data_IF_102748142572
#
_entry.id   IF_102748142572
#
_cell.length_a   1.000
_cell.length_b   1.000
_cell.length_c   1.000
_cell.angle_alpha   90.00
_cell.angle_beta   90.00
_cell.angle_gamma   90.00
#
_symmetry.space_group_name_H-M   'P 1'
#
loop_
_entity.id
_entity.type
_entity.pdbx_description
1 polymer ?
#
# COMPACT_ATOMS: atom_id res chain seq x y z
N UNK A 1 -0.18 -24.80 -3.83
CA UNK A 1 -1.45 -24.00 -3.94
C UNK A 1 -1.00 -22.38 -3.50
N UNK A 2 -2.54 -21.44 -3.51
CA UNK A 2 -2.10 -20.00 -3.18
C UNK A 2 -2.27 -20.21 -1.82
N UNK A 3 -0.93 -19.65 -0.79
CA UNK A 3 -1.29 -19.57 0.68
C UNK A 3 -0.98 -18.09 1.00
N UNK A 4 -0.69 -17.03 0.32
CA UNK A 4 -0.90 -15.72 0.75
C UNK A 4 -1.48 -15.10 -0.22
N UNK A 5 -2.01 -13.68 -0.10
CA UNK A 5 -2.69 -13.09 -0.91
C UNK A 5 -2.84 -11.91 0.15
N UNK A 6 -1.83 -10.49 -0.70
CA UNK A 6 -1.24 -9.16 -0.14
C UNK A 6 -1.70 -7.85 -1.01
N UNK A 7 -2.57 -6.96 -0.21
CA UNK A 7 -2.49 -5.43 -0.93
C UNK A 7 -1.20 -4.71 -0.77
N UNK A 8 -0.57 -4.35 -1.67
CA UNK A 8 0.34 -3.20 -1.55
C UNK A 8 0.35 -1.96 -2.45
N UNK A 9 0.03 -0.97 -1.46
CA UNK A 9 -0.01 0.63 -1.85
C UNK A 9 1.38 1.29 -2.26
N UNK A 10 1.61 1.57 -3.68
CA UNK A 10 2.62 2.09 -4.01
C UNK A 10 2.46 3.62 -4.36
N UNK A 11 2.95 4.30 -4.79
CA UNK A 11 2.91 5.68 -5.30
C UNK A 11 1.79 5.62 -6.22
N UNK A 12 2.01 4.96 -7.41
CA UNK A 12 1.42 4.60 -8.55
C UNK A 12 0.26 3.63 -8.72
N UNK A 13 -0.11 2.76 -7.61
CA UNK A 13 -1.48 2.18 -7.53
C UNK A 13 -1.42 1.13 -6.52
N UNK A 14 -2.39 0.41 -6.80
CA UNK A 14 -2.54 -0.76 -5.66
C UNK A 14 -2.12 -2.05 -6.41
N UNK A 15 -1.43 -2.70 -5.70
CA UNK A 15 -1.03 -4.20 -6.82
C UNK A 15 -1.21 -5.22 -5.45
N UNK A 16 -1.96 -6.36 -6.12
CA UNK A 16 -2.32 -7.64 -5.57
C UNK A 16 -0.87 -8.40 -5.98
N UNK A 17 -0.45 -9.29 -4.67
CA UNK A 17 0.44 -10.14 -4.58
C UNK A 17 -0.02 -11.15 -4.20
N UNK A 18 0.28 -11.99 -5.05
CA UNK A 18 -0.11 -14.03 -4.62
C UNK A 18 1.17 -14.35 -4.62
N UNK A 19 1.16 -15.42 -3.44
CA UNK A 19 2.11 -16.42 -2.92
C UNK A 19 1.65 -17.81 -3.27
N UNK A 20 2.41 -18.66 -4.09
CA UNK A 20 1.71 -20.27 -4.24
C UNK A 20 2.62 -21.00 -3.57
N UNK A 21 2.55 -21.63 -2.53
CA UNK A 21 3.88 -22.54 -2.50
C UNK A 21 3.21 -24.26 -1.76
N UNK A 22 4.03 -24.81 -2.84
CA UNK A 22 3.45 -26.28 -2.50
C UNK A 22 4.87 -26.95 -1.67
N UNK A 23 4.07 -27.37 -0.37
CA UNK A 23 4.56 -28.10 0.65
C UNK A 23 5.32 -29.10 0.66
N UNK A 24 5.05 -30.09 -0.58
CA UNK A 24 5.60 -31.50 -1.06
C UNK A 24 6.80 -31.34 -1.77
N UNK A 25 6.70 -30.53 -2.51
CA UNK A 25 7.71 -30.17 -3.97
C UNK A 25 8.46 -29.08 -3.50
N UNK A 26 8.99 -28.16 -2.17
CA UNK A 26 9.21 -26.43 -2.35
C UNK A 26 8.83 -25.96 -3.56
N UNK A 27 7.67 -25.91 -4.35
CA UNK A 27 7.55 -25.07 -5.54
C UNK A 27 6.90 -23.76 -4.92
N UNK A 28 8.00 -22.73 -5.49
CA UNK A 28 7.29 -21.44 -5.46
C UNK A 28 6.94 -20.35 -6.47
N UNK A 29 5.54 -19.92 -6.30
CA UNK A 29 5.42 -18.94 -7.13
C UNK A 29 4.49 -17.94 -7.12
N UNK A 30 5.26 -16.38 -7.62
CA UNK A 30 4.95 -15.31 -7.06
C UNK A 30 4.09 -14.59 -7.85
N UNK A 31 3.16 -14.10 -7.83
CA UNK A 31 2.26 -13.69 -9.36
C UNK A 31 2.07 -11.98 -8.00
N UNK A 32 2.34 -10.64 -9.35
CA UNK A 32 1.83 -9.80 -9.10
C UNK A 32 0.93 -8.92 -10.37
N UNK A 33 -0.80 -8.56 -9.42
CA UNK A 33 -1.59 -8.15 -10.71
C UNK A 33 -1.62 -9.34 -12.04
N UNK A 34 -1.80 -10.07 -11.64
CA UNK A 34 -2.45 -11.68 -12.83
C UNK A 34 -0.80 -12.07 -13.45
N UNK A 35 0.02 -11.16 -13.35
CA UNK A 35 1.49 -11.46 -13.80
C UNK A 35 2.43 -12.18 -13.36
N UNK A 36 2.76 -13.29 -13.41
CA UNK A 36 3.92 -14.26 -12.55
C UNK A 36 5.52 -13.54 -12.44
N UNK A 37 5.87 -13.15 -11.92
CA UNK A 37 7.23 -12.26 -11.57
C UNK A 37 8.36 -13.39 -10.98
N UNK A 38 7.98 -14.38 -10.50
CA UNK A 38 9.08 -15.27 -10.05
C UNK A 38 8.52 -17.30 -10.04
N UNK A 39 9.03 -17.80 -10.51
CA UNK A 39 8.47 -19.68 -10.49
C UNK A 39 9.47 -19.94 -10.41
N UNK A 40 9.52 -21.18 -9.46
CA UNK A 40 10.56 -22.29 -8.99
C UNK A 40 9.75 -23.44 -8.64
N UNK A 41 9.72 -24.35 -9.47
CA UNK A 41 8.80 -25.82 -10.03
C UNK A 41 9.28 -26.93 -8.44
N UNK A 42 10.74 -26.78 -8.02
CA UNK A 42 11.08 -27.66 -7.15
C UNK A 42 12.27 -26.67 -5.97
N UNK A 43 12.15 -26.90 -4.83
CA UNK A 43 12.96 -26.81 -4.22
C UNK A 43 13.45 -27.16 -2.63
N UNK A 44 14.47 -28.24 -2.71
CA UNK A 44 14.59 -28.42 -1.11
C UNK A 44 14.26 -27.91 0.69
N UNK A 45 14.27 -26.62 0.25
CA UNK A 45 14.53 -26.09 1.16
C UNK A 45 12.87 -25.13 1.47
N UNK A 46 12.05 -25.78 2.53
CA UNK A 46 10.72 -25.44 2.76
C UNK A 46 10.63 -23.86 3.14
N UNK A 47 11.51 -23.84 3.78
CA UNK A 47 11.54 -21.92 4.80
C UNK A 47 12.50 -20.93 4.12
N UNK A 48 12.44 -20.02 4.43
CA UNK A 48 13.45 -19.01 3.84
C UNK A 48 12.43 -18.01 3.41
N UNK A 49 13.39 -16.65 2.81
CA UNK A 49 13.30 -15.77 1.90
C UNK A 49 12.77 -16.11 0.82
N UNK A 50 11.73 -15.18 -0.22
CA UNK A 50 11.56 -15.13 -1.89
C UNK A 50 11.34 -13.69 -1.73
N UNK A 51 12.65 -13.30 -2.37
CA UNK A 51 12.87 -11.77 -3.17
C UNK A 51 12.11 -12.16 -4.34
N UNK A 52 11.23 -10.51 -4.20
CA UNK A 52 10.92 -9.97 -6.28
C UNK A 52 11.28 -8.19 -5.68
N UNK A 53 10.49 -7.70 -7.04
CA UNK A 53 10.37 -6.25 -6.89
C UNK A 53 9.28 -6.17 -7.48
N UNK A 54 8.46 -4.85 -6.67
CA UNK A 54 7.31 -4.22 -7.44
C UNK A 54 7.38 -2.95 -8.02
N UNK A 55 7.57 -2.66 -9.25
CA UNK A 55 7.59 -1.09 -10.08
C UNK A 55 9.09 -0.62 -9.35
N UNK A 56 10.26 -1.75 -9.13
CA UNK A 56 11.54 -1.22 -8.55
C UNK A 56 11.67 -1.24 -7.19
N UNK A 57 10.59 -1.41 -6.20
CA UNK A 57 10.33 -1.55 -5.07
C UNK A 57 10.68 -2.90 -4.88
N UNK A 58 11.83 -3.01 -3.43
CA UNK A 58 12.08 -4.56 -3.18
C UNK A 58 10.97 -4.80 -2.27
N UNK A 59 10.67 -6.60 -2.54
CA UNK A 59 9.74 -7.26 -1.49
C UNK A 59 10.51 -8.26 -1.37
N UNK A 60 9.93 -8.83 -0.08
CA UNK A 60 10.59 -10.55 0.19
C UNK A 60 9.12 -10.82 0.91
N UNK A 61 8.59 -12.29 0.43
CA UNK A 61 7.95 -13.32 1.31
C UNK A 61 8.76 -13.78 2.03
N UNK A 62 8.45 -13.84 3.41
CA UNK A 62 9.24 -14.71 4.67
C UNK A 62 8.11 -15.77 4.86
N UNK A 63 8.71 -17.65 4.41
CA UNK A 63 8.35 -18.21 4.86
C UNK A 63 8.75 -18.94 5.88
N UNK A 64 8.11 -18.96 7.19
CA UNK A 64 8.62 -19.17 8.50
C UNK A 64 7.55 -20.48 8.83
N UNK A 65 8.74 -21.83 9.62
CA UNK A 65 8.15 -22.93 10.23
C UNK A 65 7.10 -22.04 11.44
N UNK A 66 5.97 -22.74 11.90
CA UNK A 66 5.36 -22.96 13.07
C UNK A 66 4.73 -23.78 13.26
N UNK A 67 4.58 -24.44 14.74
CA UNK A 67 4.20 -25.49 15.68
C UNK A 67 2.94 -26.37 14.71
N UNK A 68 3.25 -27.40 14.43
CA UNK A 68 2.44 -28.83 14.38
C UNK A 68 2.70 -28.85 12.64
N UNK A 69 4.03 -28.45 12.00
CA UNK A 69 4.31 -28.44 10.36
C UNK A 69 3.64 -27.65 9.81
N UNK A 70 2.97 -26.56 10.24
CA UNK A 70 2.66 -25.24 9.50
C UNK A 70 3.78 -24.16 8.67
N UNK A 71 3.60 -23.50 8.33
CA UNK A 71 4.20 -22.25 7.95
C UNK A 71 3.20 -21.15 7.62
N UNK A 72 3.89 -20.56 8.07
CA UNK A 72 3.46 -18.29 7.96
C UNK A 72 4.27 -17.96 7.05
N UNK A 73 3.35 -17.25 6.63
CA UNK A 73 3.63 -16.16 5.20
C UNK A 73 3.53 -15.02 5.69
N UNK A 74 4.58 -14.16 5.66
CA UNK A 74 4.48 -12.62 5.69
C UNK A 74 5.06 -11.83 4.20
N UNK A 75 4.71 -10.86 4.50
CA UNK A 75 5.60 -9.74 3.24
C UNK A 75 6.35 -8.74 3.94
N UNK A 76 7.47 -8.59 3.55
CA UNK A 76 8.08 -7.40 3.24
C UNK A 76 8.25 -6.42 2.45
N UNK A 77 8.00 -5.04 2.39
CA UNK A 77 7.93 -4.31 1.10
C UNK A 77 9.11 -3.25 1.69
N UNK A 78 10.11 -2.82 1.09
CA UNK A 78 10.71 -1.61 1.02
C UNK A 78 12.04 -1.98 2.59
N UNK A 79 12.06 -3.20 2.95
CA UNK A 79 12.52 -3.64 3.96
C UNK A 79 12.07 -3.31 5.36
N UNK A 80 10.43 -3.48 5.10
CA UNK A 80 9.18 -2.78 6.20
C UNK A 80 8.34 -3.52 6.42
N UNK A 81 7.61 -4.60 7.82
CA UNK A 81 6.65 -5.98 6.98
C UNK A 81 5.36 -5.04 6.82
N UNK A 82 4.37 -5.44 5.73
CA UNK A 82 3.26 -5.08 5.29
C UNK A 82 2.29 -4.11 5.34
N UNK A 83 2.29 -4.86 6.67
CA UNK A 83 1.74 -3.35 8.23
C UNK A 83 2.08 -2.15 8.33
N UNK A 84 3.43 -1.92 8.75
CA UNK A 84 4.07 -1.26 9.57
C UNK A 84 4.31 -0.13 8.03
N UNK A 85 4.75 -0.42 6.57
CA UNK A 85 4.56 -0.20 5.80
C UNK A 85 3.15 0.83 5.26
N UNK A 86 2.37 0.03 5.36
CA UNK A 86 1.09 0.37 5.24
C UNK A 86 0.66 1.50 6.11
N UNK A 87 1.10 1.59 7.38
CA UNK A 87 0.84 2.41 8.75
C UNK A 87 1.29 3.63 8.32
N UNK A 88 3.00 3.47 8.28
CA UNK A 88 4.09 4.82 8.13
C UNK A 88 3.09 5.24 7.00
N UNK A 89 2.74 5.14 6.12
CA UNK A 89 2.19 5.49 4.78
C UNK A 89 1.02 6.77 5.37
N UNK A 90 0.04 6.10 5.91
CA UNK A 90 -1.57 6.39 6.34
C UNK A 90 -0.79 7.65 7.38
N UNK A 91 -0.25 7.38 8.24
CA UNK A 91 0.25 8.27 8.93
C UNK A 91 0.66 9.66 8.53
N UNK A 92 1.29 9.47 7.02
CA UNK A 92 2.06 10.76 6.23
C UNK A 92 0.71 10.75 5.28
N UNK A 93 0.34 10.31 5.04
CA UNK A 93 -1.13 10.65 4.07
C UNK A 93 -2.16 10.32 3.97
N UNK A 94 -2.86 11.04 3.19
CA UNK A 94 -4.29 10.71 2.73
C UNK A 94 -5.00 10.10 1.59
N UNK A 95 -5.26 9.40 1.29
CA UNK A 95 -5.66 9.22 -0.32
C UNK A 95 -7.04 8.83 -0.69
N UNK A 96 -7.13 9.10 -1.70
CA UNK A 96 -8.73 9.08 -2.55
C UNK A 96 -9.07 8.84 -3.56
N UNK A 97 -9.95 8.10 -4.14
CA UNK A 97 -10.06 7.61 -5.28
C UNK A 97 -11.20 8.58 -5.58
N UNK A 98 -11.50 9.70 -6.47
CA UNK A 98 -12.45 10.04 -6.73
C UNK A 98 -12.99 9.78 -8.21
N UNK A 99 -14.50 9.37 -8.46
CA UNK A 99 -15.06 9.21 -9.14
C UNK A 99 -14.53 7.77 -10.20
N UNK A 100 -14.19 7.08 -9.33
CA UNK A 100 -13.72 5.78 -9.47
C UNK A 100 -12.12 6.32 -10.76
N UNK A 101 -11.91 7.43 -11.63
CA UNK A 101 -10.51 7.77 -12.10
C UNK A 101 -9.13 8.19 -11.46
N UNK A 102 -9.55 9.36 -10.65
CA UNK A 102 -8.98 10.07 -10.19
C UNK A 102 -8.54 9.49 -8.62
N UNK A 103 -7.18 9.61 -8.64
CA UNK A 103 -6.58 9.44 -7.18
C UNK A 103 -5.75 10.88 -6.67
N UNK A 104 -6.32 11.09 -6.10
CA UNK A 104 -6.14 12.25 -4.65
C UNK A 104 -5.16 11.84 -3.36
N UNK A 105 -3.86 12.52 -3.64
CA UNK A 105 -3.45 11.85 -2.24
C UNK A 105 -2.78 13.71 -1.28
N UNK A 106 -3.38 13.61 -0.19
CA UNK A 106 -2.86 14.70 0.69
C UNK A 106 -1.56 14.11 1.59
N UNK A 107 -0.02 14.99 0.83
CA UNK A 107 1.20 14.61 2.46
C UNK A 107 0.34 15.82 3.45
N UNK A 108 0.40 14.64 4.58
CA UNK A 108 0.23 15.75 6.07
C UNK A 108 1.30 16.59 6.26
N UNK A 109 2.30 16.24 5.94
CA UNK A 109 3.72 17.04 6.49
C UNK A 109 3.73 18.10 5.42
N UNK A 110 3.43 18.25 4.09
CA UNK A 110 3.98 19.68 3.78
C UNK A 110 2.49 20.09 2.98
N UNK A 111 1.26 19.73 3.54
CA UNK A 111 0.28 19.84 3.16
C UNK A 111 -0.23 20.14 1.57
N UNK A 112 0.81 19.39 0.78
CA UNK A 112 0.72 19.00 -0.68
C UNK A 112 -0.16 18.04 -1.29
N UNK A 113 -0.82 18.81 -2.11
CA UNK A 113 -2.14 17.67 -3.07
C UNK A 113 -1.69 17.68 -4.40
N UNK A 114 -1.63 16.10 -4.48
CA UNK A 114 -1.44 15.33 -5.96
C UNK A 114 -2.50 14.80 -6.57
N UNK A 115 -2.47 15.16 -7.71
CA UNK A 115 -3.64 14.43 -8.59
C UNK A 115 -3.08 13.54 -9.95
N UNK A 116 -3.32 12.49 -9.81
CA UNK A 116 -3.14 11.47 -10.86
C UNK A 116 -1.63 11.54 -10.80
N UNK A 117 -0.98 11.77 -10.02
CA UNK A 117 0.86 11.66 -9.29
C UNK A 117 1.49 13.01 -9.37
N UNK A 118 0.59 14.17 -9.97
CA UNK A 118 1.23 15.60 -10.40
C UNK A 118 0.38 16.53 -8.96
N UNK A 119 1.80 17.12 -8.76
CA UNK A 119 1.57 18.12 -7.45
C UNK A 119 0.50 19.13 -8.19
N UNK A 120 -0.74 19.61 -7.53
CA UNK A 120 -1.52 20.54 -8.46
C UNK A 120 -1.53 21.81 -7.13
N UNK A 121 -1.62 23.08 -7.69
CA UNK A 121 -2.32 24.52 -6.95
C UNK A 121 -3.01 24.20 -5.98
N UNK A 122 -2.65 23.90 -4.75
CA UNK A 122 -3.80 24.48 -3.70
C UNK A 122 -4.10 26.02 -2.90
N UNK A 123 -5.56 26.17 -2.70
CA UNK A 123 -5.51 27.35 -1.94
C UNK A 123 -6.03 26.71 -0.22
N UNK A 124 -5.44 26.83 0.89
CA UNK A 124 -6.17 26.96 2.19
C UNK A 124 -6.85 28.06 2.74
N UNK A 125 -7.91 28.05 3.21
CA UNK A 125 -9.11 29.01 3.95
C UNK A 125 -9.17 28.53 5.48
N UNK A 126 -9.25 29.18 6.02
CA UNK A 126 -9.94 28.77 7.21
C UNK A 126 -11.40 29.28 7.60
N UNK A 127 -12.30 28.34 7.88
CA UNK A 127 -13.79 28.53 8.40
C UNK A 127 -14.11 27.97 9.60
N UNK A 128 -15.26 27.77 9.52
CA UNK A 128 -15.87 27.95 10.88
C UNK A 128 -15.84 26.12 11.14
N UNK A 129 -15.31 25.74 11.87
CA UNK A 129 -15.10 24.33 12.16
C UNK A 129 -14.22 23.40 11.79
N UNK A 130 -13.15 24.35 11.03
CA UNK A 130 -11.87 23.61 10.21
C UNK A 130 -11.25 24.15 9.36
N UNK A 131 -10.21 23.48 7.84
CA UNK A 131 -9.64 24.37 7.21
C UNK A 131 -10.17 23.51 5.97
N UNK A 132 -10.73 24.30 4.92
CA UNK A 132 -10.55 24.07 3.86
C UNK A 132 -9.90 24.44 2.72
N UNK A 133 -8.95 23.23 1.99
CA UNK A 133 -8.26 23.26 1.34
C UNK A 133 -8.56 22.86 -0.97
N UNK A 134 -8.45 24.26 -1.08
CA UNK A 134 -9.11 23.94 -2.62
C UNK A 134 -8.61 23.88 -3.52
N UNK A 135 -8.90 22.77 -4.69
CA UNK A 135 -8.04 22.58 -5.69
C UNK A 135 -8.75 21.78 -7.06
N UNK A 136 -7.94 22.24 -8.06
CA UNK A 136 -8.60 20.96 -9.08
C UNK A 136 -8.61 19.55 -9.91
N UNK A 137 -9.21 19.07 -10.49
CA UNK A 137 -8.92 18.08 -10.92
C UNK A 137 -9.50 17.94 -12.29
N UNK A 138 -8.77 18.19 -13.32
CA UNK A 138 -9.06 18.85 -14.47
C UNK A 138 -9.72 19.84 -15.27
N UNK A 139 -10.84 20.17 -14.60
CA UNK A 139 -11.73 21.33 -15.02
C UNK A 139 -12.51 21.36 -13.58
N UNK A 140 -12.67 20.38 -12.94
CA UNK A 140 -13.97 20.29 -11.98
C UNK A 140 -13.20 20.88 -10.78
N UNK A 141 -13.72 21.39 -9.89
CA UNK A 141 -13.25 22.31 -8.54
C UNK A 141 -13.51 21.25 -7.39
N UNK A 142 -12.50 20.62 -6.46
CA UNK A 142 -12.60 20.03 -5.68
C UNK A 142 -12.27 20.45 -4.01
N UNK A 143 -12.56 20.21 -3.45
CA UNK A 143 -11.71 20.80 -1.78
C UNK A 143 -11.42 19.67 -0.83
N UNK A 144 -10.44 19.65 -0.28
CA UNK A 144 -10.39 18.98 1.41
C UNK A 144 -10.90 19.77 2.37
N UNK A 145 -11.88 19.08 3.54
CA UNK A 145 -12.07 19.71 4.31
C UNK A 145 -11.49 19.07 5.65
N UNK A 146 -10.09 19.31 6.23
CA UNK A 146 -10.09 19.00 7.86
C UNK A 146 -11.09 19.50 9.00
N UNK A 147 -11.34 18.78 9.50
CA UNK A 147 -12.36 19.14 10.43
C UNK A 147 -11.54 18.31 11.88
N UNK A 148 -12.02 19.26 12.90
CA UNK A 148 -11.57 18.90 13.90
C UNK A 148 -12.28 17.40 14.37
N UNK A 149 -12.03 16.23 14.68
CA UNK A 149 -12.72 15.18 15.22
C UNK A 149 -13.50 15.57 17.31
N UNK A 150 -13.15 17.00 17.67
CA UNK A 150 -13.08 17.26 19.17
C UNK A 150 -12.81 15.96 19.99
N UNK A 151 -12.03 14.67 19.69
CA UNK A 151 -11.45 13.54 20.32
C UNK A 151 -10.01 13.68 20.02
N UNK A 152 -9.56 14.27 21.90
CA UNK A 152 -8.23 14.09 22.20
C UNK A 152 -7.34 12.86 21.28
N UNK A 153 -8.09 11.98 21.41
CA UNK A 153 -7.13 10.31 20.82
C UNK A 153 -7.20 10.54 18.82
N UNK A 154 -8.07 11.08 18.69
CA UNK A 154 -8.13 10.88 16.54
C UNK A 154 -7.41 11.90 16.07
N UNK A 155 -7.71 13.26 17.03
CA UNK A 155 -7.31 14.75 16.17
C UNK A 155 -7.46 15.07 14.91
N UNK A 156 -7.21 15.52 14.17
CA UNK A 156 -7.56 15.97 12.64
C UNK A 156 -8.02 15.33 11.80
N UNK A 157 -9.10 15.02 11.72
CA UNK A 157 -10.03 14.48 10.26
C UNK A 157 -9.81 14.59 8.79
#
# INVERSE_FOLDING_TARGET
DVVGIWKVPLPDGLYIVEFQHGTASGKRVVIVNDKEVFRSDWMFKLVGDQEFTIGGVPCVIKIEPVSGFSYQYSLVVDGKPLEEFTKRRCDRACTWTIGGEHRVVLEKDTLDIWVDGKKVDATGEFVDGGTETHFTIGENIACIKAVSSFNRKEGIV
#
